data_IF_473403825603
#
_entry.id   IF_473403825603
#
_cell.length_a   1.000
_cell.length_b   1.000
_cell.length_c   1.000
_cell.angle_alpha   90.00
_cell.angle_beta   90.00
_cell.angle_gamma   90.00
#
_symmetry.space_group_name_H-M   'P 1'
#
loop_
_entity.id
_entity.type
_entity.pdbx_description
1 polymer ?
#
# COMPACT_ATOMS: atom_id res chain seq x y z
N UNK A 1 1.93 21.01 -44.56
CA UNK A 1 1.99 22.48 -43.07
C UNK A 1 2.11 21.73 -41.73
N UNK A 2 3.12 21.21 -41.00
CA UNK A 2 3.33 20.93 -39.57
C UNK A 2 3.17 22.23 -38.97
N UNK A 3 1.85 22.08 -38.14
CA UNK A 3 1.49 23.25 -36.82
C UNK A 3 2.43 22.31 -35.70
N UNK A 4 3.81 23.26 -35.26
CA UNK A 4 3.91 23.15 -33.96
C UNK A 4 3.35 23.56 -32.79
N UNK A 5 2.86 22.90 -32.08
CA UNK A 5 2.97 23.92 -30.56
C UNK A 5 3.47 23.41 -29.56
N UNK A 6 4.15 24.39 -29.49
CA UNK A 6 5.30 24.18 -28.37
C UNK A 6 4.39 25.66 -27.13
N UNK A 7 4.82 24.78 -26.15
CA UNK A 7 4.72 26.03 -24.62
C UNK A 7 4.10 25.56 -23.68
N UNK A 8 5.00 25.18 -22.48
CA UNK A 8 4.32 24.65 -21.31
C UNK A 8 3.16 25.34 -20.57
N UNK A 9 2.25 24.43 -20.13
CA UNK A 9 1.25 24.51 -18.70
C UNK A 9 1.68 23.15 -18.31
N UNK A 10 2.46 23.31 -16.65
CA UNK A 10 2.28 22.36 -15.42
C UNK A 10 1.03 22.63 -15.34
N UNK A 11 -0.02 21.73 -15.82
CA UNK A 11 -1.36 21.51 -15.17
C UNK A 11 -1.15 19.87 -14.18
N UNK A 12 -0.83 21.10 -12.67
CA UNK A 12 -1.49 20.67 -12.07
C UNK A 12 -2.13 20.12 -11.48
N UNK A 13 -2.97 19.27 -11.94
CA UNK A 13 -3.99 18.19 -12.20
C UNK A 13 -4.16 17.25 -11.20
N UNK A 14 -4.78 16.74 -9.94
CA UNK A 14 -4.78 16.10 -8.75
C UNK A 14 -4.20 14.75 -9.51
N UNK A 15 -3.02 14.62 -9.11
CA UNK A 15 -1.70 13.28 -9.74
C UNK A 15 -2.17 12.17 -8.75
N UNK A 16 -2.84 11.49 -9.77
CA UNK A 16 -3.44 9.72 -8.57
C UNK A 16 -1.86 9.10 -7.97
N UNK A 17 -2.60 8.83 -6.77
CA UNK A 17 -1.92 7.96 -5.41
C UNK A 17 -1.46 6.85 -6.30
N UNK A 18 -0.95 5.95 -5.49
CA UNK A 18 -0.33 4.46 -5.56
C UNK A 18 -0.19 3.94 -4.83
N UNK A 19 0.00 2.58 -4.72
CA UNK A 19 0.25 1.52 -3.41
C UNK A 19 1.33 0.58 -4.29
N UNK A 20 2.27 0.41 -3.17
CA UNK A 20 3.74 -0.36 -3.77
C UNK A 20 3.35 -2.08 -3.33
N UNK A 21 3.42 -2.54 -3.93
CA UNK A 21 3.34 -4.34 -3.66
C UNK A 21 4.51 -5.08 -4.48
N UNK A 22 5.66 -5.45 -3.59
CA UNK A 22 6.60 -6.07 -3.69
C UNK A 22 7.03 -7.00 -2.30
N UNK A 23 7.42 -8.25 -3.07
CA UNK A 23 8.71 -9.08 -1.64
C UNK A 23 10.23 -8.90 -1.94
N UNK A 24 10.89 -8.67 -0.77
CA UNK A 24 11.79 -8.34 -0.91
C UNK A 24 13.04 -9.02 0.56
N UNK A 25 13.97 -9.22 0.55
CA UNK A 25 15.16 -9.70 1.33
C UNK A 25 15.04 -8.24 2.35
N UNK A 26 15.20 -9.33 3.81
CA UNK A 26 16.29 -8.47 4.84
C UNK A 26 17.06 -7.14 4.09
N UNK A 27 17.96 -7.28 3.12
CA UNK A 27 18.65 -6.50 2.45
C UNK A 27 17.91 -5.83 1.26
N UNK A 28 16.78 -5.78 1.36
CA UNK A 28 15.84 -5.37 -0.41
C UNK A 28 16.33 -5.94 -1.81
N UNK A 29 16.55 -7.10 -1.74
CA UNK A 29 16.83 -7.80 -2.68
C UNK A 29 15.32 -8.37 -3.45
N UNK A 30 15.08 -8.40 -4.86
CA UNK A 30 13.55 -8.43 -4.80
C UNK A 30 14.28 -9.52 -6.09
N UNK A 31 15.55 -9.98 -6.89
CA UNK A 31 15.15 -10.22 -8.14
C UNK A 31 16.85 -11.19 -8.31
N UNK A 32 16.98 -12.00 -8.90
CA UNK A 32 17.97 -12.83 -9.73
C UNK A 32 18.16 -12.95 -10.94
N UNK A 33 19.09 -12.79 -11.89
CA UNK A 33 19.00 -13.06 -13.07
C UNK A 33 17.38 -12.90 -14.23
N UNK A 34 17.01 -11.49 -13.27
CA UNK A 34 15.87 -11.55 -14.16
C UNK A 34 14.49 -12.07 -13.61
N UNK A 35 14.62 -12.94 -12.76
CA UNK A 35 13.24 -13.90 -12.15
C UNK A 35 13.39 -13.33 -10.58
N UNK A 36 12.76 -13.92 -9.81
CA UNK A 36 12.29 -14.40 -8.52
C UNK A 36 13.14 -15.25 -8.08
N UNK A 37 13.98 -15.40 -6.85
CA UNK A 37 14.88 -16.01 -6.77
C UNK A 37 13.86 -16.77 -5.67
N UNK A 38 12.85 -17.33 -5.49
CA UNK A 38 11.97 -17.69 -4.72
C UNK A 38 10.76 -17.79 -5.23
N UNK A 39 9.86 -19.19 -4.83
CA UNK A 39 9.14 -19.60 -5.22
C UNK A 39 7.88 -20.01 -3.83
N UNK A 40 7.52 -18.67 -3.50
CA UNK A 40 6.07 -18.73 -2.98
C UNK A 40 4.51 -18.47 -3.32
N UNK A 41 3.78 -19.58 -2.97
CA UNK A 41 2.76 -19.11 -3.52
C UNK A 41 1.72 -18.37 -2.50
N UNK A 42 2.16 -18.71 -1.71
CA UNK A 42 1.20 -17.75 -0.71
C UNK A 42 1.80 -16.24 -0.60
N UNK A 43 2.60 -15.70 -1.31
CA UNK A 43 2.98 -14.58 -1.44
C UNK A 43 1.96 -13.87 -3.15
N UNK A 44 2.07 -15.28 -4.36
CA UNK A 44 1.52 -14.61 -5.29
C UNK A 44 -0.21 -14.50 -5.25
N UNK A 45 -0.42 -15.48 -3.81
CA UNK A 45 -1.94 -15.46 -3.55
C UNK A 45 -2.41 -13.94 -3.35
N UNK A 46 -1.30 -13.89 -2.07
CA UNK A 46 -1.79 -12.26 -1.36
C UNK A 46 -1.86 -11.07 -2.20
N UNK A 47 -0.62 -10.98 -3.32
CA UNK A 47 -0.82 -10.43 -4.85
C UNK A 47 -1.57 -10.02 -5.33
N UNK A 48 -2.15 -11.50 -5.77
CA UNK A 48 -3.76 -11.41 -6.52
C UNK A 48 -4.40 -10.81 -5.72
N UNK A 49 -5.11 -11.23 -4.67
CA UNK A 49 -6.00 -10.96 -3.71
C UNK A 49 -6.24 -9.32 -3.77
N UNK A 50 -4.65 -9.09 -3.34
CA UNK A 50 -4.73 -7.63 -3.01
C UNK A 50 -4.89 -6.40 -4.39
N UNK A 51 -4.07 -7.12 -5.22
CA UNK A 51 -4.28 -6.07 -6.42
C UNK A 51 -5.66 -6.04 -7.51
N UNK A 52 -6.44 -7.35 -7.32
CA UNK A 52 -7.76 -7.90 -8.22
C UNK A 52 -8.58 -7.24 -7.18
N UNK A 53 -8.66 -6.87 -5.58
CA UNK A 53 -9.81 -6.70 -4.37
C UNK A 53 -10.19 -5.16 -5.12
N UNK A 54 -11.59 -4.93 -5.29
CA UNK A 54 -12.16 -3.65 -5.11
C UNK A 54 -13.32 -3.47 -4.49
N UNK A 55 -13.00 -2.61 -3.46
CA UNK A 55 -14.57 -2.07 -2.89
C UNK A 55 -16.17 -2.11 -4.17
N UNK A 56 -15.62 -1.45 -5.32
CA UNK A 56 -17.01 -1.34 -5.96
C UNK A 56 -16.65 -2.32 -7.03
N UNK A 57 -17.34 -3.21 -7.24
CA UNK A 57 -17.75 -4.32 -8.18
C UNK A 57 -17.76 -4.17 -9.54
N UNK A 58 -17.99 -2.67 -9.76
CA UNK A 58 -17.71 -2.64 -11.39
C UNK A 58 -16.37 -2.15 -11.70
N UNK A 59 -15.46 -1.87 -10.98
CA UNK A 59 -14.48 -1.02 -11.03
C UNK A 59 -13.30 -2.19 -11.25
N UNK A 60 -12.05 -1.72 -11.88
CA UNK A 60 -10.96 -2.53 -11.60
C UNK A 60 -9.67 -1.98 -10.82
N UNK A 61 -9.20 -2.70 -10.18
CA UNK A 61 -7.60 -1.73 -10.08
C UNK A 61 -6.46 -1.92 -11.31
N UNK A 62 -5.44 -1.15 -11.34
CA UNK A 62 -4.28 -0.86 -12.46
C UNK A 62 -3.19 -1.65 -11.42
N UNK A 63 -2.49 -1.88 -12.59
CA UNK A 63 -1.01 -2.30 -11.50
C UNK A 63 0.53 -2.05 -13.15
N UNK A 64 0.75 -1.01 -12.69
CA UNK A 64 2.08 -0.63 -13.29
C UNK A 64 3.34 -1.37 -12.81
N UNK A 65 3.86 -1.48 -13.83
CA UNK A 65 5.38 -2.28 -14.36
C UNK A 65 6.53 -1.79 -15.09
N UNK A 66 7.72 -2.08 -15.23
CA UNK A 66 8.51 -2.11 -16.18
C UNK A 66 8.66 -2.78 -16.80
N UNK A 67 9.24 -2.90 -18.39
CA UNK A 67 8.80 -3.77 -19.18
C UNK A 67 9.63 -4.93 -18.55
N UNK A 68 10.85 -5.19 -18.04
CA UNK A 68 11.36 -6.58 -17.90
C UNK A 68 10.58 -6.96 -17.15
N UNK A 69 10.15 -6.22 -16.47
CA UNK A 69 8.83 -7.48 -15.01
C UNK A 69 7.73 -7.70 -15.94
N UNK A 70 7.54 -7.05 -16.67
CA UNK A 70 6.06 -7.46 -17.97
C UNK A 70 6.44 -8.51 -18.86
N UNK A 71 7.57 -9.25 -18.99
CA UNK A 71 8.59 -10.27 -19.78
C UNK A 71 8.84 -10.78 -18.93
N UNK A 72 9.40 -11.13 -17.55
CA UNK A 72 9.34 -11.99 -16.63
C UNK A 72 8.17 -12.70 -16.50
N UNK A 73 7.02 -12.09 -16.31
CA UNK A 73 5.81 -12.74 -16.30
C UNK A 73 5.60 -13.97 -17.33
N UNK A 74 4.86 -15.26 -16.15
CA UNK A 74 4.38 -16.32 -16.98
C UNK A 74 3.52 -16.14 -18.54
N UNK A 75 3.77 -16.80 -19.59
CA UNK A 75 2.72 -15.91 -20.51
C UNK A 75 1.53 -16.21 -19.81
N UNK A 76 1.10 -17.76 -19.46
CA UNK A 76 -0.24 -17.80 -19.21
C UNK A 76 -0.78 -16.89 -18.08
N UNK A 77 0.16 -15.93 -17.88
CA UNK A 77 -0.39 -15.13 -16.34
C UNK A 77 -0.34 -13.51 -17.12
N UNK A 78 -0.51 -13.47 -18.90
CA UNK A 78 0.43 -11.90 -18.98
C UNK A 78 -1.18 -11.80 -19.71
N UNK A 79 -1.89 -10.70 -20.04
CA UNK A 79 -2.44 -9.95 -18.69
C UNK A 79 -2.41 -10.53 -17.85
N UNK A 80 -2.00 -9.97 -16.55
CA UNK A 80 -2.03 -10.38 -15.01
C UNK A 80 -4.17 -9.86 -15.26
N UNK A 81 -5.00 -11.11 -15.12
CA UNK A 81 -6.40 -11.36 -14.83
C UNK A 81 -6.71 -10.18 -14.15
N UNK A 82 -8.35 -9.74 -14.25
CA UNK A 82 -8.73 -8.82 -13.74
C UNK A 82 -8.39 -7.21 -13.32
N UNK A 83 -6.98 -6.98 -14.22
CA UNK A 83 -6.34 -5.91 -14.14
C UNK A 83 -6.42 -4.50 -15.35
N UNK A 84 -6.14 -3.69 -15.03
CA UNK A 84 -5.71 -3.20 -16.23
C UNK A 84 -4.02 -2.82 -16.12
N UNK A 85 -3.33 -3.63 -16.88
CA UNK A 85 -1.97 -3.45 -16.94
C UNK A 85 -1.14 -2.39 -17.53
N UNK A 86 -0.28 -1.44 -16.63
CA UNK A 86 0.70 -0.79 -17.33
C UNK A 86 2.02 -0.66 -17.36
N UNK A 87 2.50 -1.02 -18.64
CA UNK A 87 3.88 -1.18 -19.08
C UNK A 87 4.34 0.08 -19.26
N UNK A 88 5.50 0.18 -18.28
CA UNK A 88 6.54 1.24 -18.83
C UNK A 88 7.80 1.26 -19.35
N UNK A 89 7.61 2.06 -20.51
CA UNK A 89 8.82 1.51 -21.49
C UNK A 89 9.12 2.79 -22.68
N UNK A 90 10.15 3.40 -22.50
CA UNK A 90 10.85 4.39 -23.03
C UNK A 90 10.83 4.05 -24.81
N UNK A 91 11.07 2.93 -25.58
CA UNK A 91 11.13 2.25 -26.23
C UNK A 91 9.67 1.56 -27.01
N UNK A 92 9.14 2.63 -28.05
CA UNK A 92 7.93 2.72 -28.13
C UNK A 92 7.93 1.52 -29.25
N UNK A 93 7.57 0.53 -28.67
CA UNK A 93 7.20 -0.62 -29.68
C UNK A 93 5.67 -0.83 -29.22
N UNK A 94 5.23 -0.92 -30.19
CA UNK A 94 3.68 -1.21 -30.69
C UNK A 94 3.35 -2.71 -30.78
N UNK A 95 4.19 -3.07 -30.26
CA UNK A 95 3.51 -4.69 -30.36
C UNK A 95 2.78 -4.94 -28.63
N UNK A 96 2.66 -4.14 -28.10
CA UNK A 96 1.92 -4.65 -26.76
C UNK A 96 0.62 -3.60 -26.46
N UNK A 97 0.09 -3.15 -27.89
CA UNK A 97 -0.77 -1.73 -27.81
C UNK A 97 -2.36 -2.33 -27.95
N UNK A 98 -1.91 -3.82 -28.65
CA UNK A 98 -3.68 -4.38 -29.24
C UNK A 98 -4.05 -5.48 -28.23
N UNK A 99 -3.39 -5.41 -27.13
CA UNK A 99 -3.67 -6.48 -26.22
C UNK A 99 -4.62 -5.88 -25.27
N UNK A 100 -5.90 -6.47 -24.79
CA UNK A 100 -7.14 -5.97 -24.00
C UNK A 100 -6.52 -6.03 -22.74
N UNK A 101 -7.16 -4.53 -21.71
CA UNK A 101 -6.78 -4.34 -20.68
C UNK A 101 -5.10 -4.36 -20.78
N UNK A 102 -4.11 -3.83 -21.37
CA UNK A 102 -2.85 -3.53 -21.39
C UNK A 102 -2.93 -2.25 -22.00
N UNK A 103 -1.68 -1.33 -21.25
CA UNK A 103 -1.73 0.00 -21.53
C UNK A 103 0.16 0.26 -21.89
N UNK A 104 0.65 1.03 -22.50
CA UNK A 104 1.98 1.33 -22.66
C UNK A 104 2.42 2.85 -22.70
N UNK A 105 3.14 3.42 -21.00
CA UNK A 105 3.35 4.34 -20.66
C UNK A 105 4.79 5.28 -21.08
N UNK A 106 5.53 5.94 -21.40
CA UNK A 106 6.40 6.40 -21.70
C UNK A 106 7.50 6.73 -20.20
N UNK A 107 6.39 6.80 -18.94
CA UNK A 107 7.21 6.97 -18.07
C UNK A 107 5.70 6.96 -16.41
N UNK A 108 6.11 6.83 -14.99
CA UNK A 108 5.07 7.10 -14.06
C UNK A 108 4.57 8.28 -14.37
N UNK A 109 4.58 9.38 -14.22
CA UNK A 109 4.15 10.59 -14.52
C UNK A 109 2.74 10.85 -15.70
N UNK A 110 3.11 10.07 -17.05
CA UNK A 110 2.18 10.03 -17.90
C UNK A 110 1.30 9.12 -17.68
N UNK A 111 1.65 7.64 -16.88
CA UNK A 111 0.80 6.47 -16.25
C UNK A 111 -0.37 7.37 -15.35
N UNK A 112 0.40 7.67 -14.07
CA UNK A 112 -0.68 8.79 -13.22
C UNK A 112 -1.95 9.80 -14.16
N UNK A 113 -0.97 10.34 -14.84
CA UNK A 113 -1.92 11.43 -15.48
C UNK A 113 -3.18 10.63 -16.20
N UNK A 114 -2.44 9.57 -17.07
CA UNK A 114 -3.21 8.40 -17.86
C UNK A 114 -4.82 8.14 -17.12
N UNK A 115 -4.54 7.49 -16.10
CA UNK A 115 -5.23 6.70 -14.68
C UNK A 115 -5.79 8.36 -14.27
N UNK A 116 -5.46 9.34 -14.01
CA UNK A 116 -6.61 10.27 -13.54
C UNK A 116 -7.88 11.20 -14.29
N UNK A 117 -7.29 10.48 -15.66
CA UNK A 117 -8.35 11.24 -16.91
C UNK A 117 -9.47 9.80 -16.98
N UNK A 118 -10.51 10.22 -18.00
CA UNK A 118 -11.50 9.72 -18.57
C UNK A 118 -11.11 8.57 -19.41
N UNK A 119 -11.50 7.10 -19.68
CA UNK A 119 -12.46 6.45 -18.22
C UNK A 119 -11.68 6.37 -17.16
N UNK A 120 -10.39 6.19 -16.88
CA UNK A 120 -9.53 5.34 -16.22
C UNK A 120 -9.97 6.17 -14.87
N UNK A 121 -10.69 7.41 -14.34
CA UNK A 121 -10.61 7.87 -13.53
C UNK A 121 -11.96 7.29 -12.93
N UNK A 122 -13.06 6.88 -13.72
CA UNK A 122 -14.31 6.55 -13.38
C UNK A 122 -14.33 4.95 -13.01
N UNK A 123 -13.40 4.05 -13.79
CA UNK A 123 -13.56 2.55 -14.08
C UNK A 123 -12.32 2.14 -13.05
N UNK A 124 -11.54 2.89 -12.95
CA UNK A 124 -10.55 1.73 -12.01
C UNK A 124 -10.20 2.73 -10.26
N UNK A 125 -10.32 1.55 -9.38
CA UNK A 125 -10.46 2.11 -7.92
C UNK A 125 -8.92 2.31 -7.08
N UNK A 126 -8.54 1.55 -7.71
CA UNK A 126 -6.08 1.68 -7.11
C UNK A 126 -5.18 1.62 -8.20
N UNK A 127 -4.62 2.00 -8.00
CA UNK A 127 -3.28 1.95 -8.57
C UNK A 127 -1.53 1.24 -7.73
N UNK A 128 -1.70 0.09 -8.40
CA UNK A 128 -0.38 -0.97 -7.98
C UNK A 128 1.03 -0.48 -8.72
N UNK A 129 2.24 -0.47 -8.14
CA UNK A 129 3.41 -0.10 -8.56
C UNK A 129 3.88 -1.37 -8.26
N UNK A 130 3.92 -2.39 -8.84
CA UNK A 130 4.50 -4.18 -8.89
C UNK A 130 6.05 -4.51 -9.48
N UNK A 131 6.80 -3.44 -9.69
CA UNK A 131 8.62 -3.86 -10.28
C UNK A 131 8.34 -3.09 -11.65
N UNK A 132 9.94 -3.41 -12.27
CA UNK A 132 10.90 -3.92 -11.48
C UNK A 132 11.77 -2.86 -10.54
N UNK A 133 13.34 -3.44 -10.51
CA UNK A 133 13.92 -2.70 -9.50
C UNK A 133 14.49 -1.30 -9.70
N UNK A 134 13.73 -0.76 -11.17
CA UNK A 134 14.32 0.39 -11.50
C UNK A 134 12.78 1.40 -11.21
N UNK A 135 11.90 0.37 -11.88
CA UNK A 135 10.60 1.63 -11.02
C UNK A 135 10.36 1.61 -9.82
N UNK A 136 10.20 0.52 -8.93
CA UNK A 136 10.43 0.68 -7.65
C UNK A 136 11.27 1.32 -6.66
N UNK A 137 12.69 1.38 -7.45
CA UNK A 137 13.51 2.83 -6.94
C UNK A 137 13.34 4.37 -6.82
N UNK A 138 12.29 4.58 -8.01
CA UNK A 138 11.44 5.62 -8.32
C UNK A 138 10.53 6.12 -7.61
N UNK A 139 9.66 5.08 -7.15
CA UNK A 139 8.34 4.53 -6.52
C UNK A 139 8.07 4.78 -4.94
N UNK A 140 9.10 3.00 -4.47
CA UNK A 140 8.78 3.19 -3.21
C UNK A 140 8.58 4.04 -1.63
N UNK A 141 9.93 5.06 -2.49
CA UNK A 141 9.09 6.63 -1.31
C UNK A 141 8.68 7.79 -1.54
N UNK A 142 8.51 7.50 -3.15
CA UNK A 142 7.48 8.77 -4.01
C UNK A 142 6.62 9.01 -3.20
N UNK A 143 6.48 10.61 -3.59
CA UNK A 143 5.18 11.57 -2.84
C UNK A 143 4.03 10.69 -2.78
N UNK A 144 3.59 10.03 -4.26
CA UNK A 144 2.47 9.74 -4.52
C UNK A 144 2.13 8.36 -4.25
N UNK A 145 2.94 7.86 -3.00
CA UNK A 145 3.33 6.10 -2.81
C UNK A 145 2.16 6.23 -0.95
N UNK A 146 1.14 6.05 -1.06
CA UNK A 146 0.19 5.99 -0.01
C UNK A 146 0.33 4.77 1.04
N UNK A 147 1.14 4.32 0.21
CA UNK A 147 1.07 2.41 1.36
C UNK A 147 2.43 1.30 0.68
N UNK A 148 3.10 0.62 1.35
CA UNK A 148 4.07 -0.36 1.45
C UNK A 148 3.37 -1.77 1.45
N UNK A 149 3.07 -2.48 0.99
CA UNK A 149 2.56 -3.59 0.66
C UNK A 149 3.71 -4.82 0.53
N UNK A 150 4.73 -5.02 1.85
CA UNK A 150 5.91 -5.88 1.79
C UNK A 150 5.58 -7.35 1.90
N UNK A 151 5.69 -8.47 1.30
CA UNK A 151 5.78 -9.66 1.80
C UNK A 151 7.71 -9.74 2.54
N UNK A 152 7.80 -9.56 3.58
CA UNK A 152 8.44 -9.47 3.85
C UNK A 152 9.92 -10.67 4.39
N UNK A 153 10.77 -11.27 3.63
CA UNK A 153 11.33 -12.24 3.37
C UNK A 153 12.62 -12.59 4.26
N UNK A 154 12.15 -13.45 5.16
CA UNK A 154 13.22 -13.28 6.86
C UNK A 154 14.66 -14.13 6.13
N UNK A 155 14.36 -14.73 5.12
CA UNK A 155 15.75 -15.53 4.79
C UNK A 155 17.00 -15.31 3.88
N UNK A 156 18.12 -15.51 3.97
CA UNK A 156 19.04 -15.11 3.12
C UNK A 156 18.85 -15.77 1.81
N UNK A 157 18.68 -14.93 0.89
CA UNK A 157 18.85 -15.66 -0.72
C UNK A 157 19.27 -14.60 -1.82
N UNK A 158 20.22 -14.59 -2.15
CA UNK A 158 21.05 -14.17 -2.79
C UNK A 158 20.41 -13.79 -3.92
N UNK A 159 20.84 -12.46 -4.22
CA UNK A 159 19.86 -11.02 -5.00
C UNK A 159 20.72 -10.42 -5.95
N UNK A 160 20.53 -10.11 -7.22
CA UNK A 160 21.31 -8.95 -8.09
C UNK A 160 20.68 -7.41 -8.28
N UNK A 161 19.23 -7.97 -7.87
CA UNK A 161 18.68 -6.29 -7.90
C UNK A 161 18.03 -6.28 -7.13
N UNK A 162 18.28 -5.14 -6.55
CA UNK A 162 17.86 -4.50 -5.42
C UNK A 162 17.09 -2.81 -5.11
N UNK A 163 16.42 -2.47 -4.05
CA UNK A 163 15.61 -1.58 -3.83
C UNK A 163 16.00 -0.77 -2.44
N UNK A 164 15.44 0.36 -2.70
CA UNK A 164 15.91 1.64 -1.57
C UNK A 164 15.24 0.87 -0.23
N UNK A 165 15.48 1.36 1.29
CA UNK A 165 14.72 0.82 2.10
C UNK A 165 13.28 1.54 2.08
N UNK A 166 12.10 1.20 2.64
CA UNK A 166 11.25 1.92 3.13
C UNK A 166 11.86 3.23 3.91
N UNK A 167 11.51 4.06 3.65
CA UNK A 167 11.66 5.68 4.38
C UNK A 167 10.67 5.59 5.80
N UNK A 168 11.25 5.24 6.51
CA UNK A 168 10.54 4.89 7.92
C UNK A 168 10.21 6.35 8.68
N UNK A 169 10.55 7.56 8.03
CA UNK A 169 10.46 8.91 8.41
C UNK A 169 9.06 9.26 7.99
N UNK A 170 8.24 8.76 7.07
CA UNK A 170 7.27 8.91 6.16
C UNK A 170 6.40 7.92 6.53
N UNK A 171 7.12 6.86 6.70
CA UNK A 171 6.06 5.54 6.65
C UNK A 171 5.98 4.69 7.88
N UNK A 172 4.74 4.36 8.42
CA UNK A 172 4.47 3.45 9.71
C UNK A 172 4.05 2.25 9.29
N UNK A 173 3.89 0.79 10.30
CA UNK A 173 3.63 -0.53 10.29
C UNK A 173 2.34 -0.18 10.55
N UNK A 174 1.54 -0.24 9.39
CA UNK A 174 0.03 -0.60 10.08
C UNK A 174 -0.59 -1.87 10.09
N UNK A 175 -0.28 -2.79 9.39
CA UNK A 175 -0.37 -4.26 10.22
C UNK A 175 1.22 -5.23 9.39
N UNK A 176 1.07 -6.01 10.40
CA UNK A 176 1.71 -7.32 10.32
C UNK A 176 1.46 -8.73 10.48
N UNK A 177 1.22 -9.61 9.47
CA UNK A 177 1.04 -11.12 9.65
C UNK A 177 2.40 -11.68 11.07
N UNK A 178 1.49 -12.82 11.76
CA UNK A 178 2.56 -13.92 12.32
C UNK A 178 3.22 -14.45 11.08
N UNK A 179 4.30 -14.61 11.39
CA UNK A 179 5.58 -15.58 10.43
C UNK A 179 4.99 -16.77 9.71
N UNK A 180 5.03 -16.79 8.64
CA UNK A 180 4.98 -18.35 7.73
C UNK A 180 6.30 -18.81 7.73
N UNK A 181 6.01 -20.07 6.74
CA UNK A 181 7.35 -20.69 6.34
C UNK A 181 6.65 -21.30 5.13
N UNK A 182 7.49 -20.74 3.85
CA UNK A 182 6.77 -21.80 2.93
C UNK A 182 8.01 -22.27 2.07
N UNK A 183 7.86 -23.13 1.36
CA UNK A 183 9.84 -23.75 1.09
C UNK A 183 10.77 -23.97 1.45
N UNK A 184 10.88 -24.12 2.77
CA UNK A 184 11.67 -23.35 3.82
C UNK A 184 12.35 -21.70 4.00
N UNK A 185 11.21 -20.90 3.61
CA UNK A 185 11.48 -19.54 3.45
C UNK A 185 10.21 -18.85 4.18
N UNK A 186 11.14 -18.61 5.51
CA UNK A 186 10.35 -17.39 6.88
C UNK A 186 9.99 -16.74 6.13
N UNK A 187 8.87 -16.30 5.98
CA UNK A 187 8.21 -14.45 5.13
C UNK A 187 6.85 -13.98 6.91
N UNK A 188 6.79 -12.79 6.17
CA UNK A 188 5.89 -11.88 6.71
C UNK A 188 5.11 -11.32 5.60
N UNK A 189 4.05 -11.12 5.83
CA UNK A 189 2.97 -9.65 5.17
C UNK A 189 3.00 -8.89 6.21
N UNK A 190 3.55 -7.53 5.62
CA UNK A 190 3.77 -5.99 6.37
C UNK A 190 3.08 -5.08 5.27
N UNK A 191 2.01 -4.33 6.04
CA UNK A 191 1.95 -2.90 5.62
C UNK A 191 2.43 -1.45 6.01
N UNK A 192 2.72 -0.73 5.13
CA UNK A 192 3.39 0.19 5.49
C UNK A 192 2.78 1.27 5.06
N UNK A 193 2.05 2.13 5.81
CA UNK A 193 1.28 3.93 5.53
C UNK A 193 1.93 4.71 5.81
N UNK A 194 2.28 5.59 4.34
CA UNK A 194 2.18 6.78 4.26
C UNK A 194 2.07 8.42 5.91
N UNK A 195 2.89 8.53 6.39
CA UNK A 195 2.13 9.67 7.54
C UNK A 195 2.75 10.88 7.05
N UNK A 196 1.15 11.81 6.88
CA UNK A 196 1.96 13.23 6.52
C UNK A 196 2.04 13.84 7.53
N UNK A 197 3.43 14.70 8.21
CA UNK A 197 3.28 15.11 9.11
C UNK A 197 2.92 16.72 8.70
N UNK A 198 1.83 16.79 9.44
CA UNK A 198 1.06 18.11 9.64
C UNK A 198 2.50 19.11 9.66
N UNK A 199 2.65 20.36 8.70
CA UNK A 199 3.81 21.71 9.08
C UNK A 199 3.69 22.05 9.60
N UNK A 200 3.67 22.02 11.25
CA UNK A 200 3.59 23.09 11.93
C UNK A 200 5.11 22.91 12.81
N UNK A 201 5.51 23.76 11.61
CA UNK A 201 7.19 23.98 12.09
C UNK A 201 7.86 24.95 10.60
N UNK A 202 7.14 25.92 9.53
CA UNK A 202 7.86 26.84 9.10
C UNK A 202 6.90 27.99 9.39
N UNK A 203 8.12 29.19 9.62
CA UNK A 203 7.93 30.39 9.78
C UNK A 203 7.20 30.92 11.16
N UNK A 204 8.25 31.38 12.30
CA UNK A 204 8.69 32.82 12.74
C UNK A 204 10.10 33.16 13.57
N UNK A 205 10.96 33.82 12.37
CA UNK A 205 12.06 34.07 12.92
C UNK A 205 11.88 35.91 12.55
N UNK A 206 11.23 36.01 13.85
CA UNK A 206 11.32 37.04 14.14
C UNK A 206 11.61 37.42 15.73
N UNK A 207 12.22 37.85 16.53
CA UNK A 207 12.20 37.83 18.26
C UNK A 207 11.28 38.86 18.50
N UNK A 208 10.60 38.00 19.52
CA UNK A 208 10.61 38.78 21.12
C UNK A 208 9.90 37.72 21.72
N UNK A 209 10.49 38.19 23.13
CA UNK A 209 10.46 37.38 24.87
C UNK A 209 8.82 37.41 24.69
N UNK A 210 8.33 36.31 25.00
CA UNK A 210 7.10 36.14 25.94
C UNK A 210 7.27 34.96 26.78
N UNK A 211 8.14 34.11 27.90
CA UNK A 211 7.02 32.97 28.48
C UNK A 211 5.71 32.83 28.75
N UNK A 212 5.59 31.30 28.05
CA UNK A 212 4.27 30.97 28.87
C UNK A 212 4.24 29.43 28.32
N UNK A 213 4.56 28.72 29.42
CA UNK A 213 4.81 27.27 29.49
C UNK A 213 3.54 26.78 28.99
N UNK A 214 3.15 26.41 27.62
CA UNK A 214 1.62 25.73 27.28
C UNK A 214 2.50 24.47 26.57
N UNK A 215 2.75 23.25 26.97
CA UNK A 215 2.44 21.70 26.33
C UNK A 215 1.17 21.59 25.31
N UNK A 216 1.78 21.93 24.10
CA UNK A 216 0.71 21.97 23.09
C UNK A 216 0.51 20.55 22.77
N UNK A 217 -0.58 20.27 22.88
CA UNK A 217 -1.05 19.15 22.32
C UNK A 217 -0.39 18.95 20.61
N UNK A 218 -0.39 18.50 19.87
CA UNK A 218 -0.42 17.79 18.44
C UNK A 218 -1.52 17.33 18.00
N UNK A 219 -2.44 17.95 17.46
CA UNK A 219 -3.84 17.88 17.26
C UNK A 219 -3.40 17.29 16.18
N UNK A 220 -3.49 15.52 16.29
CA UNK A 220 -3.52 14.39 15.07
C UNK A 220 -5.01 14.66 14.12
N UNK A 221 -4.58 15.37 13.11
CA UNK A 221 -5.73 14.74 12.24
C UNK A 221 -6.03 13.43 11.95
N UNK A 222 -7.34 13.07 11.72
CA UNK A 222 -7.46 11.95 12.23
C UNK A 222 -7.50 11.66 10.15
N UNK A 223 -6.53 10.84 10.22
CA UNK A 223 -6.49 10.74 8.44
C UNK A 223 -7.16 9.60 8.13
N UNK A 224 -7.86 9.85 7.15
CA UNK A 224 -8.65 8.86 6.57
C UNK A 224 -8.38 8.03 5.57
N UNK A 225 -7.92 6.92 6.32
CA UNK A 225 -6.76 5.34 5.74
C UNK A 225 -7.82 4.98 4.73
N UNK A 226 -8.85 5.64 4.26
CA UNK A 226 -9.78 4.25 3.04
C UNK A 226 -9.51 4.20 2.17
N UNK A 227 -8.43 4.82 1.47
CA UNK A 227 -7.23 4.71 0.34
C UNK A 227 -6.73 3.23 0.04
N UNK A 228 -6.64 2.48 1.38
CA UNK A 228 -6.39 1.10 1.76
C UNK A 228 -7.10 0.28 1.23
N UNK A 229 -6.80 -0.73 0.34
CA UNK A 229 -7.61 -2.41 0.23
C UNK A 229 -8.40 -2.58 1.47
N UNK A 230 -9.39 -2.84 1.41
CA UNK A 230 -10.74 -3.17 2.79
C UNK A 230 -10.18 -4.53 3.09
N UNK A 231 -9.26 -5.42 2.63
CA UNK A 231 -8.67 -6.46 2.97
C UNK A 231 -7.14 -6.29 3.81
N UNK A 232 -6.68 -4.99 4.00
CA UNK A 232 -5.21 -4.47 4.47
C UNK A 232 -6.12 -3.78 5.69
N UNK A 233 -6.92 -2.88 5.60
CA UNK A 233 -7.79 -1.84 6.22
C UNK A 233 -8.54 -2.69 7.65
N UNK A 234 -9.52 -3.91 7.33
CA UNK A 234 -10.04 -5.10 8.26
C UNK A 234 -9.03 -5.88 9.00
N UNK A 235 -7.46 -5.55 8.65
CA UNK A 235 -6.88 -7.00 8.73
C UNK A 235 -5.71 -5.84 10.30
N UNK A 236 -6.98 -4.40 10.28
CA UNK A 236 -5.86 -3.66 11.37
C UNK A 236 -6.02 -4.60 12.95
N UNK A 237 -4.87 -4.51 13.75
CA UNK A 237 -5.22 -5.54 14.92
C UNK A 237 -5.88 -4.62 15.86
N UNK A 238 -6.41 -3.56 15.72
CA UNK A 238 -7.22 -2.39 16.53
C UNK A 238 -8.83 -2.93 16.62
N UNK A 239 -9.04 -4.58 15.37
CA UNK A 239 -10.41 -4.49 15.03
C UNK A 239 -11.02 -5.64 15.44
N UNK A 240 -9.45 -6.56 16.50
CA UNK A 240 -10.14 -7.47 17.77
C UNK A 240 -10.73 -6.85 18.59
N UNK A 241 -10.32 -5.37 19.11
CA UNK A 241 -11.21 -4.88 20.00
C UNK A 241 -12.72 -4.86 19.48
N UNK A 242 -12.50 -3.55 18.50
CA UNK A 242 -14.27 -2.98 18.06
C UNK A 242 -14.98 -4.21 17.51
N UNK A 243 -14.31 -5.03 17.21
CA UNK A 243 -15.34 -6.32 16.41
C UNK A 243 -16.20 -7.08 17.86
N UNK A 244 -15.10 -7.46 19.36
CA UNK A 244 -15.48 -7.45 20.48
C UNK A 244 -16.61 -6.35 21.50
N UNK A 245 -15.86 -5.04 21.05
CA UNK A 245 -17.35 -4.04 21.68
C UNK A 245 -18.49 -4.47 20.64
N UNK A 246 -18.58 -4.84 19.68
CA UNK A 246 -19.50 -4.62 18.82
C UNK A 246 -20.41 -5.85 19.03
N UNK A 247 -19.67 -6.94 18.97
CA UNK A 247 -20.46 -8.23 19.60
C UNK A 247 -20.96 -8.64 20.66
N UNK A 248 -20.12 -7.62 21.97
CA UNK A 248 -20.83 -7.74 23.31
C UNK A 248 -22.61 -7.19 22.93
N UNK A 249 -21.85 -5.83 22.48
CA UNK A 249 -23.25 -4.73 22.07
C UNK A 249 -24.56 -5.78 21.16
N UNK A 250 -24.58 -6.31 20.93
CA UNK A 250 -24.97 -6.87 19.77
C UNK A 250 -25.50 -8.35 20.24
N UNK A 251 -24.96 -9.03 21.06
CA UNK A 251 -25.28 -10.28 21.34
C UNK A 251 -24.80 -10.76 22.80
N UNK A 252 -24.31 -9.59 24.01
CA UNK A 252 -24.12 -9.99 25.20
C UNK A 252 -25.32 -9.98 25.99
N UNK A 253 -25.23 -11.03 26.95
CA UNK A 253 -26.01 -11.53 27.85
C UNK A 253 -26.11 -10.20 29.18
N UNK A 254 -27.54 -9.62 29.13
CA UNK A 254 -27.92 -8.76 30.49
C UNK A 254 -27.53 -9.08 31.57
N UNK A 255 -27.04 -8.60 32.37
CA UNK A 255 -26.39 -9.06 33.69
C UNK A 255 -26.63 -8.14 34.77
N UNK A 256 -27.46 -8.03 36.18
CA UNK A 256 -27.26 -7.35 36.56
C UNK A 256 -25.73 -7.50 37.46
N UNK A 257 -25.13 -6.08 37.99
CA UNK A 257 -23.98 -6.06 38.62
C UNK A 257 -24.16 -5.57 39.85
N UNK A 258 -23.09 -5.27 40.70
CA UNK A 258 -22.44 -4.83 42.04
C UNK A 258 -23.30 -3.23 42.23
N UNK A 259 -22.95 -2.80 40.80
CA UNK A 259 -23.31 -0.89 41.19
C UNK A 259 -24.82 -1.03 40.97
N UNK A 260 -25.66 -1.64 40.22
CA UNK A 260 -26.59 -1.46 40.03
C UNK A 260 -27.33 -0.72 39.12
N UNK A 261 -25.89 -0.34 37.68
CA UNK A 261 -26.49 0.03 36.35
C UNK A 261 -26.46 -1.27 35.70
N UNK A 262 -26.15 -2.43 35.84
CA UNK A 262 -26.48 -3.71 34.76
C UNK A 262 -25.41 -3.91 33.65
N UNK A 263 -25.20 -4.80 33.19
CA UNK A 263 -23.99 -4.87 32.14
C UNK A 263 -24.55 -5.83 30.94
N UNK A 264 -24.00 -5.50 29.93
CA UNK A 264 -24.10 -6.88 28.76
C UNK A 264 -22.52 -7.74 29.12
N UNK A 265 -22.39 -9.14 28.89
CA UNK A 265 -21.22 -9.68 28.91
C UNK A 265 -21.36 -11.23 27.76
N UNK A 266 -20.29 -11.27 27.64
CA UNK A 266 -19.78 -12.51 27.21
C UNK A 266 -18.66 -13.45 27.74
N UNK A 267 -18.88 -14.37 28.03
CA UNK A 267 -17.71 -15.25 28.48
C UNK A 267 -17.02 -16.03 27.85
N UNK A 268 -15.72 -16.14 27.79
CA UNK A 268 -14.50 -16.72 27.28
C UNK A 268 -14.07 -16.19 25.65
N UNK A 269 -13.74 -14.82 25.83
CA UNK A 269 -13.11 -14.07 24.46
C UNK A 269 -11.64 -14.20 24.30
N UNK A 270 -11.36 -13.89 23.16
CA UNK A 270 -9.52 -13.80 23.23
C UNK A 270 -9.03 -12.78 22.30
N UNK A 271 -8.08 -12.24 22.19
CA UNK A 271 -7.59 -11.00 21.38
C UNK A 271 -5.97 -11.73 21.50
N UNK A 272 -5.38 -11.53 20.44
CA UNK A 272 -3.59 -11.34 20.16
C UNK A 272 -3.67 -10.15 19.48
N UNK A 273 -2.06 -9.87 20.11
CA UNK A 273 -1.66 -8.47 19.57
C UNK A 273 -0.54 -8.66 18.85
N UNK A 274 0.50 -8.63 18.08
CA UNK A 274 1.61 -8.75 17.56
C UNK A 274 2.55 -7.71 17.61
N UNK A 275 3.26 -7.62 18.83
CA UNK A 275 4.35 -7.03 19.59
C UNK A 275 5.62 -6.60 18.61
N UNK A 276 5.73 -7.25 17.20
CA UNK A 276 7.46 -7.43 16.90
C UNK A 276 7.41 -6.31 16.00
N UNK A 277 6.52 -5.68 15.45
CA UNK A 277 6.23 -4.24 15.04
C UNK A 277 5.59 -2.57 15.58
N UNK A 278 4.84 -3.80 16.56
CA UNK A 278 3.64 -2.17 16.53
C UNK A 278 3.73 -2.40 18.16
N UNK A 279 3.18 -1.07 19.00
CA UNK A 279 2.39 -1.52 20.48
C UNK A 279 1.36 -1.32 20.54
N UNK A 280 0.17 -2.74 21.15
CA UNK A 280 -1.24 -2.33 20.76
C UNK A 280 -2.37 -1.37 21.86
N UNK A 281 -1.52 0.12 21.85
CA UNK A 281 -1.94 1.23 22.17
C UNK A 281 -3.57 1.81 21.73
N UNK A 282 -4.50 1.13 21.96
CA UNK A 282 -5.83 1.62 21.19
C UNK A 282 -6.40 3.03 21.02
N UNK A 283 -6.50 3.62 19.53
CA UNK A 283 -6.90 4.94 19.21
C UNK A 283 -8.14 5.69 18.96
N UNK A 284 -8.60 4.54 19.12
CA UNK A 284 -10.19 4.70 19.29
C UNK A 284 -11.28 5.49 20.25
N UNK A 285 -10.76 6.21 20.84
CA UNK A 285 -10.93 6.50 22.08
C UNK A 285 -11.55 7.94 22.28
#
# INVERSE_FOLDING_TARGET
>A
MATTLSNGVSQNGPQRNYQVVVAATRDMGIGKDGVLPWKLLGDLKFFKELTVTTADPVKKNAVIMGRKTWESLPLKARPLPGRLNIILTRSGSFEFATVENVVICGSMNSALELLSSTPYCLSIEKVFVIGGGQVLRESLNGPSCEAVHLTDIQSSIECDTFIPPIDLSVFQPWYSSLPVVESNIRHSFVTYVRVRKTMAETHDSNGKESANDGIKSDKFETENFSFLPKLIFDRHEEYHYLNLVEDIIRSGAQKNDRTGTGTLSKFGCQMRFNLRNSFPLLTTK
#
